data_IF_854310409741
#
_entry.id   IF_854310409741
#
_cell.length_a   1.000
_cell.length_b   1.000
_cell.length_c   1.000
_cell.angle_alpha   90.00
_cell.angle_beta   90.00
_cell.angle_gamma   90.00
#
_symmetry.space_group_name_H-M   'P 1'
#
loop_
_entity.id
_entity.type
_entity.pdbx_description
1 polymer ?
#
# COMPACT_ATOMS: atom_id res chain seq x y z
N UNK A 1 -19.89 -30.21 -20.91
CA UNK A 1 -19.32 -30.79 -20.08
C UNK A 1 -17.52 -30.79 -20.28
N UNK A 2 -16.48 -30.73 -19.40
CA UNK A 2 -15.28 -30.87 -19.20
C UNK A 2 -14.42 -32.22 -19.75
N UNK A 3 -13.58 -32.69 -20.82
CA UNK A 3 -13.38 -33.57 -20.95
C UNK A 3 -12.29 -34.02 -19.83
N UNK A 4 -11.65 -34.91 -19.17
CA UNK A 4 -10.59 -34.87 -18.30
C UNK A 4 -10.98 -34.15 -17.39
N UNK A 5 -11.59 -33.16 -17.01
CA UNK A 5 -12.13 -32.48 -15.44
C UNK A 5 -11.41 -31.84 -15.17
N UNK A 6 -11.32 -30.61 -14.33
CA UNK A 6 -10.42 -29.70 -14.03
C UNK A 6 -9.69 -30.05 -12.73
N UNK A 7 -8.59 -29.92 -12.60
CA UNK A 7 -7.94 -29.68 -10.95
C UNK A 7 -7.35 -28.66 -10.75
N UNK A 8 -6.76 -29.28 -9.16
CA UNK A 8 -6.41 -27.94 -8.34
C UNK A 8 -7.48 -27.36 -8.00
N UNK A 9 -8.57 -27.60 -7.74
CA UNK A 9 -10.16 -26.48 -7.55
C UNK A 9 -10.44 -26.05 -8.86
N UNK A 10 -9.87 -26.44 -9.81
CA UNK A 10 -10.49 -25.35 -11.39
C UNK A 10 -11.94 -25.59 -11.40
N UNK A 11 -12.84 -24.95 -11.96
CA UNK A 11 -14.07 -25.02 -12.01
C UNK A 11 -14.47 -24.98 -13.55
N UNK A 12 -15.32 -26.17 -14.30
CA UNK A 12 -16.18 -26.29 -15.30
C UNK A 12 -16.79 -25.11 -16.15
N UNK A 13 -16.51 -24.20 -16.87
CA UNK A 13 -17.63 -23.37 -17.38
C UNK A 13 -18.09 -23.64 -17.97
N UNK A 14 -18.70 -22.81 -18.45
CA UNK A 14 -20.17 -22.89 -19.59
C UNK A 14 -19.27 -23.64 -21.04
N UNK A 15 -18.76 -22.86 -21.66
CA UNK A 15 -18.06 -22.94 -22.76
C UNK A 15 -17.12 -24.64 -22.87
N UNK A 16 -17.19 -25.50 -21.71
CA UNK A 16 -16.38 -26.72 -21.38
C UNK A 16 -14.60 -26.56 -21.43
N UNK A 17 -14.51 -24.88 -20.93
CA UNK A 17 -13.01 -25.30 -20.73
C UNK A 17 -13.31 -24.58 -19.10
N UNK A 18 -11.47 -24.77 -18.35
CA UNK A 18 -11.41 -24.94 -16.99
C UNK A 18 -11.17 -23.70 -16.49
N UNK A 19 -11.90 -23.09 -15.64
CA UNK A 19 -11.45 -21.80 -14.95
C UNK A 19 -10.13 -22.27 -13.62
N UNK A 20 -9.22 -21.54 -13.52
CA UNK A 20 -8.31 -22.27 -12.61
C UNK A 20 -8.13 -20.93 -12.18
N UNK A 21 -7.71 -21.31 -10.65
CA UNK A 21 -7.57 -20.55 -9.39
C UNK A 21 -6.67 -19.79 -9.69
N UNK A 22 -6.06 -19.34 -8.94
CA UNK A 22 -4.94 -17.94 -8.97
C UNK A 22 -3.56 -18.95 -8.80
N UNK A 23 -2.83 -18.55 -9.27
CA UNK A 23 -1.25 -19.56 -9.69
C UNK A 23 -2.04 -20.57 -9.99
N UNK A 24 -2.35 -21.08 -10.80
CA UNK A 24 -2.68 -22.45 -11.72
C UNK A 24 -2.59 -22.16 -12.88
N UNK A 25 -2.30 -22.68 -14.14
CA UNK A 25 -2.66 -22.50 -15.60
C UNK A 25 -3.16 -23.80 -16.10
N UNK A 26 -3.00 -24.46 -17.62
CA UNK A 26 -2.93 -25.13 -18.33
C UNK A 26 -4.68 -25.65 -18.76
N UNK A 27 -4.85 -26.42 -19.70
CA UNK A 27 -6.31 -26.73 -19.86
C UNK A 27 -7.39 -27.56 -18.65
N UNK A 28 -6.69 -28.27 -18.13
CA UNK A 28 -7.05 -28.80 -16.65
C UNK A 28 -6.84 -28.04 -15.13
N UNK A 29 -5.92 -27.01 -15.67
CA UNK A 29 -5.27 -26.17 -14.60
C UNK A 29 -4.27 -26.95 -13.70
N UNK A 30 -3.55 -27.81 -14.63
CA UNK A 30 -2.35 -28.96 -14.00
C UNK A 30 -1.17 -27.91 -13.81
N UNK A 31 -0.45 -27.06 -14.04
CA UNK A 31 0.07 -26.19 -14.20
C UNK A 31 0.72 -25.03 -12.92
N UNK A 32 1.23 -25.54 -12.45
CA UNK A 32 1.38 -24.07 -11.11
C UNK A 32 2.63 -23.16 -11.82
N UNK A 33 1.47 -21.87 -11.80
CA UNK A 33 2.25 -21.02 -12.29
C UNK A 33 3.81 -20.41 -11.37
N UNK A 34 4.71 -20.36 -11.55
CA UNK A 34 5.88 -19.49 -11.08
C UNK A 34 5.58 -18.37 -10.65
N UNK A 35 5.70 -18.10 -9.03
CA UNK A 35 5.21 -16.82 -8.64
C UNK A 35 6.63 -15.88 -8.75
N UNK A 36 6.87 -14.75 -9.44
CA UNK A 36 8.07 -13.97 -9.12
C UNK A 36 7.60 -13.09 -8.20
N UNK A 37 8.45 -13.05 -7.59
CA UNK A 37 8.51 -11.88 -6.36
C UNK A 37 8.74 -10.64 -6.77
N UNK A 38 7.90 -9.65 -6.81
CA UNK A 38 8.49 -8.11 -7.23
C UNK A 38 8.33 -7.09 -5.57
N UNK A 39 8.97 -6.31 -5.58
CA UNK A 39 9.46 -5.58 -4.50
C UNK A 39 8.73 -4.13 -4.94
N UNK A 40 7.68 -3.82 -3.98
CA UNK A 40 6.62 -2.84 -3.65
C UNK A 40 7.11 -1.89 -2.40
N UNK A 41 6.93 -0.42 -3.29
CA UNK A 41 7.56 0.37 -1.79
C UNK A 41 6.18 1.17 -1.91
N UNK A 42 5.35 1.14 -0.72
CA UNK A 42 4.01 1.91 -0.39
C UNK A 42 4.52 3.04 0.85
N UNK A 43 4.67 4.33 -0.17
CA UNK A 43 4.95 5.75 0.62
C UNK A 43 3.30 5.91 1.97
N UNK A 44 3.97 5.95 3.37
CA UNK A 44 3.35 6.40 4.38
C UNK A 44 3.48 7.29 5.25
N UNK A 45 2.62 8.52 5.51
CA UNK A 45 2.83 9.79 6.11
C UNK A 45 3.02 9.58 7.70
N UNK A 46 3.72 9.53 8.22
CA UNK A 46 4.22 9.54 9.76
C UNK A 46 4.62 11.35 10.31
N UNK A 47 3.56 11.87 11.37
CA UNK A 47 3.88 13.03 12.12
C UNK A 47 4.49 12.59 13.44
N UNK A 48 5.58 14.08 13.40
CA UNK A 48 6.57 14.00 14.59
C UNK A 48 6.13 15.16 15.39
N UNK A 49 6.49 15.59 16.58
CA UNK A 49 6.41 16.98 17.49
C UNK A 49 7.62 17.26 16.74
N UNK A 50 7.72 18.57 16.10
CA UNK A 50 9.34 19.56 16.49
C UNK A 50 8.71 20.87 17.41
N UNK A 51 10.03 20.88 17.80
CA UNK A 51 10.06 21.95 19.07
C UNK A 51 10.39 23.03 18.21
N UNK A 52 9.33 23.89 18.21
CA UNK A 52 9.95 25.10 17.03
C UNK A 52 9.98 26.68 18.32
N UNK A 53 11.00 27.41 17.93
CA UNK A 53 11.42 28.36 18.74
C UNK A 53 11.36 29.79 18.07
N UNK A 54 10.42 30.43 18.29
CA UNK A 54 10.25 31.89 17.96
C UNK A 54 10.65 32.98 18.69
N UNK A 55 10.78 34.02 17.93
CA UNK A 55 11.47 35.15 19.05
C UNK A 55 10.53 36.40 18.36
N UNK A 56 10.16 36.93 19.51
CA UNK A 56 9.22 37.75 19.73
C UNK A 56 9.97 39.74 20.44
N UNK A 57 9.85 40.98 19.91
CA UNK A 57 10.07 41.80 20.23
C UNK A 57 9.30 42.34 20.85
N UNK A 58 9.31 42.32 22.16
CA UNK A 58 8.30 42.80 23.25
C UNK A 58 9.02 44.02 24.47
N UNK A 59 7.95 44.91 24.52
CA UNK A 59 8.72 45.96 25.62
C UNK A 59 8.67 45.40 27.27
N UNK A 60 9.86 45.90 27.77
CA UNK A 60 10.59 45.40 28.89
C UNK A 60 11.20 46.75 29.62
N UNK A 61 11.48 46.55 30.65
CA UNK A 61 11.77 47.38 31.67
C UNK A 61 10.92 48.40 32.47
N UNK A 62 10.97 49.16 33.55
CA UNK A 62 9.90 49.63 34.65
C UNK A 62 9.09 50.87 33.79
N UNK A 63 8.91 51.22 32.77
CA UNK A 63 8.40 51.62 31.77
C UNK A 63 8.12 51.57 30.60
N UNK A 64 8.38 50.31 30.10
CA UNK A 64 8.03 49.64 28.89
C UNK A 64 8.90 50.19 27.59
N UNK A 65 9.68 51.46 27.57
CA UNK A 65 10.78 52.02 26.92
C UNK A 65 11.79 51.28 26.14
N UNK A 66 12.29 50.20 27.07
CA UNK A 66 13.28 48.69 26.23
C UNK A 66 12.35 48.09 25.32
N UNK A 67 13.00 47.29 24.27
CA UNK A 67 12.68 46.41 23.66
C UNK A 67 13.24 45.42 23.83
N UNK A 68 12.98 44.15 24.33
CA UNK A 68 13.53 42.76 25.01
C UNK A 68 12.90 41.76 23.92
N UNK A 69 13.95 40.89 23.29
CA UNK A 69 13.94 39.81 22.36
C UNK A 69 12.99 38.57 23.47
N UNK A 70 11.63 38.38 23.50
CA UNK A 70 11.34 37.08 23.91
C UNK A 70 11.09 35.73 23.44
N UNK A 71 11.76 35.02 23.22
CA UNK A 71 11.58 33.21 23.02
C UNK A 71 10.69 32.81 23.42
N UNK A 72 10.09 32.25 22.52
CA UNK A 72 8.49 30.98 22.95
C UNK A 72 9.12 29.87 21.99
N UNK A 73 9.16 28.73 23.00
CA UNK A 73 8.84 27.68 22.10
C UNK A 73 7.79 26.80 22.26
N UNK A 74 6.98 26.67 20.73
CA UNK A 74 6.12 25.94 20.36
C UNK A 74 6.18 24.55 19.44
N UNK A 75 5.32 23.63 19.89
CA UNK A 75 5.22 22.36 19.21
C UNK A 75 4.40 22.26 17.89
N UNK A 76 5.04 22.45 16.94
CA UNK A 76 4.66 21.84 15.62
C UNK A 76 4.55 20.22 15.01
N UNK A 77 3.33 19.84 14.15
CA UNK A 77 3.26 18.80 13.80
C UNK A 77 4.28 18.65 12.60
N UNK A 78 5.22 18.04 12.06
CA UNK A 78 6.03 17.90 11.27
C UNK A 78 5.45 16.27 10.41
N UNK A 79 5.19 15.75 9.51
CA UNK A 79 4.86 15.28 8.39
C UNK A 79 6.18 14.79 7.74
N UNK A 80 6.42 13.59 7.29
CA UNK A 80 7.50 13.20 7.09
C UNK A 80 7.22 11.64 6.37
N UNK A 81 7.56 11.20 5.46
CA UNK A 81 7.12 10.34 4.17
C UNK A 81 8.18 8.91 4.59
N UNK A 82 7.73 8.42 4.78
CA UNK A 82 8.28 7.01 4.77
C UNK A 82 8.09 5.49 3.72
N UNK A 83 8.62 5.00 3.42
CA UNK A 83 8.68 3.56 2.12
C UNK A 83 8.64 2.50 3.89
N UNK A 84 7.52 1.72 3.11
CA UNK A 84 7.44 0.21 3.61
C UNK A 84 7.58 -0.22 2.52
N UNK A 85 8.38 -1.37 2.60
CA UNK A 85 8.48 -2.34 1.47
C UNK A 85 8.23 -4.06 1.70
N UNK A 86 7.22 -4.70 0.43
CA UNK A 86 6.25 -5.45 1.26
C UNK A 86 7.00 -6.58 -0.28
N UNK A 87 6.76 -7.61 -0.26
CA UNK A 87 7.21 -8.88 -1.94
C UNK A 87 5.81 -8.93 -1.97
N UNK A 88 5.48 -8.77 -3.16
CA UNK A 88 4.17 -9.84 -3.90
C UNK A 88 4.53 -10.20 -5.25
N UNK A 89 3.43 -11.29 -5.31
CA UNK A 89 3.71 -11.99 -6.50
C UNK A 89 3.23 -11.04 -7.75
N UNK A 90 4.22 -10.85 -8.94
CA UNK A 90 3.82 -10.10 -10.21
C UNK A 90 2.54 -10.73 -10.87
N UNK A 91 1.58 -9.94 -11.12
CA UNK A 91 0.55 -10.06 -11.71
C UNK A 91 -0.81 -10.18 -11.00
N UNK A 92 -0.47 -10.92 -10.01
CA UNK A 92 -1.26 -11.89 -8.64
C UNK A 92 -2.52 -10.94 -8.36
N UNK A 93 -2.18 -9.42 -8.47
CA UNK A 93 -3.61 -8.45 -7.95
C UNK A 93 -4.51 -9.01 -9.58
N UNK A 94 -3.82 -8.48 -10.74
CA UNK A 94 -4.80 -8.37 -11.98
C UNK A 94 -5.46 -10.01 -11.97
N UNK A 95 -4.36 -11.19 -11.83
CA UNK A 95 -4.88 -12.67 -12.05
C UNK A 95 -5.73 -12.50 -10.95
N UNK A 96 -6.27 -11.88 -9.98
CA UNK A 96 -7.38 -12.40 -8.74
C UNK A 96 -8.17 -11.38 -9.51
N UNK A 97 -8.34 -10.12 -10.08
CA UNK A 97 -9.68 -9.63 -10.71
C UNK A 97 -10.05 -10.28 -12.16
N UNK A 98 -9.25 -10.68 -12.82
CA UNK A 98 -9.58 -11.56 -13.83
C UNK A 98 -10.44 -12.98 -13.60
N UNK A 99 -9.82 -13.66 -12.29
CA UNK A 99 -10.33 -14.71 -12.05
C UNK A 99 -11.69 -14.81 -11.09
N UNK A 100 -12.03 -13.21 -10.73
CA UNK A 100 -13.71 -12.99 -9.86
C UNK A 100 -14.20 -12.20 -11.27
N UNK A 101 -14.09 -12.00 -12.24
CA UNK A 101 -15.00 -11.70 -13.59
C UNK A 101 -15.47 -13.29 -13.73
N UNK A 102 -14.33 -13.70 -14.16
CA UNK A 102 -14.61 -15.13 -14.71
C UNK A 102 -15.48 -16.27 -14.08
N UNK A 103 -15.51 -16.52 -12.27
CA UNK A 103 -16.53 -16.67 -11.58
C UNK A 103 -17.52 -16.15 -11.60
N UNK A 104 -17.93 -15.03 -11.78
CA UNK A 104 -19.07 -14.28 -11.86
C UNK A 104 -19.96 -14.30 -13.28
N UNK A 105 -19.60 -15.36 -14.24
CA UNK A 105 -19.92 -15.64 -15.57
C UNK A 105 -20.53 -16.80 -15.71
#
# INVERSE_FOLDING_TARGET
>A
YCPGGCLNGGNCGKTGKCLCPLGFTGLHCEIKKPCKYVEIKEPYKRGFKQKVTTQAKVPCGAWGWKSCTKTKVHYEMVYKTFYKTSYECEGMRKDYSDYQRMKTA
#
